data_IF_551558226198
#
_entry.id   IF_551558226198
#
_cell.length_a   1.000
_cell.length_b   1.000
_cell.length_c   1.000
_cell.angle_alpha   90.00
_cell.angle_beta   90.00
_cell.angle_gamma   90.00
#
_symmetry.space_group_name_H-M   'P 1'
#
loop_
_entity.id
_entity.type
_entity.pdbx_description
1 polymer ?
#
# COMPACT_ATOMS: atom_id res chain seq x y z
N UNK A 1 21.97 -27.30 -9.07
CA UNK A 1 21.72 -25.89 -9.36
C UNK A 1 20.81 -26.60 -10.72
N UNK A 2 19.18 -26.36 -10.24
CA UNK A 2 18.29 -26.16 -11.62
C UNK A 2 18.18 -24.94 -12.35
N UNK A 3 18.45 -24.89 -13.73
CA UNK A 3 18.50 -23.90 -14.34
C UNK A 3 17.55 -22.91 -14.44
N UNK A 4 18.24 -21.49 -13.81
CA UNK A 4 16.68 -20.18 -14.02
C UNK A 4 15.46 -20.75 -15.30
N UNK A 5 14.31 -20.38 -14.06
CA UNK A 5 13.32 -20.60 -15.83
C UNK A 5 13.63 -19.06 -16.24
N UNK A 6 13.17 -19.39 -17.60
CA UNK A 6 13.48 -18.39 -18.71
C UNK A 6 12.62 -17.29 -18.33
N UNK A 7 12.65 -16.05 -18.61
CA UNK A 7 11.66 -15.06 -18.86
C UNK A 7 10.13 -15.55 -19.70
N UNK A 8 10.39 -16.17 -20.38
CA UNK A 8 8.58 -16.12 -20.80
C UNK A 8 8.14 -17.00 -19.65
N UNK A 9 8.84 -18.25 -18.88
CA UNK A 9 7.45 -18.82 -18.29
C UNK A 9 7.61 -18.19 -16.71
N UNK A 10 8.75 -17.46 -16.65
CA UNK A 10 8.20 -16.54 -15.37
C UNK A 10 7.21 -15.40 -15.65
N UNK A 11 7.34 -15.07 -16.82
CA UNK A 11 5.98 -14.02 -17.58
C UNK A 11 4.67 -14.72 -17.23
N UNK A 12 4.96 -15.70 -17.70
CA UNK A 12 3.56 -17.13 -18.32
C UNK A 12 2.87 -17.01 -16.25
N UNK A 13 3.97 -17.30 -15.39
CA UNK A 13 3.45 -17.48 -14.47
C UNK A 13 2.91 -16.61 -13.78
N UNK A 14 3.78 -15.77 -13.87
CA UNK A 14 3.06 -14.25 -13.48
C UNK A 14 2.24 -13.36 -14.14
N UNK A 15 1.39 -14.19 -14.98
CA UNK A 15 0.11 -13.48 -15.63
C UNK A 15 -0.93 -13.54 -14.64
N UNK A 16 -0.94 -14.14 -14.14
CA UNK A 16 -2.26 -13.62 -13.23
C UNK A 16 -1.71 -12.21 -12.57
N UNK A 17 -1.14 -11.64 -12.00
CA UNK A 17 -1.09 -10.22 -11.65
C UNK A 17 -1.21 -9.72 -12.52
N UNK A 18 -0.95 -9.51 -13.96
CA UNK A 18 -1.45 -8.58 -15.10
C UNK A 18 -2.77 -8.40 -15.63
N UNK A 19 -3.16 -9.57 -15.23
CA UNK A 19 -4.71 -9.95 -15.60
C UNK A 19 -5.61 -8.89 -14.36
N UNK A 20 -5.10 -9.27 -13.08
CA UNK A 20 -5.51 -8.36 -12.13
C UNK A 20 -5.75 -7.07 -12.28
N UNK A 21 -4.70 -6.84 -12.60
CA UNK A 21 -4.35 -4.88 -12.79
C UNK A 21 -5.15 -4.35 -14.14
N UNK A 22 -5.27 -5.39 -14.98
CA UNK A 22 -5.84 -5.00 -16.16
C UNK A 22 -7.81 -4.70 -16.13
N UNK A 23 -8.05 -6.37 -15.63
CA UNK A 23 -9.71 -6.04 -14.78
C UNK A 23 -10.26 -4.89 -14.23
N UNK A 24 -8.82 -4.53 -12.74
CA UNK A 24 -9.44 -3.56 -12.03
C UNK A 24 -9.37 -2.68 -13.05
N UNK A 25 -8.69 -2.04 -13.69
CA UNK A 25 -8.74 -0.69 -14.82
C UNK A 25 -10.07 -1.01 -15.45
N UNK A 26 -10.49 -1.95 -16.39
CA UNK A 26 -11.68 -1.88 -17.00
C UNK A 26 -13.01 -2.04 -15.57
N UNK A 27 -12.92 -2.55 -14.99
CA UNK A 27 -14.09 -2.48 -13.77
C UNK A 27 -14.11 -1.39 -13.30
N UNK A 28 -13.21 -0.40 -13.05
CA UNK A 28 -13.64 1.03 -12.31
C UNK A 28 -14.10 1.76 -13.68
N UNK A 29 -13.64 1.75 -14.81
CA UNK A 29 -13.96 2.27 -15.89
C UNK A 29 -14.43 3.92 -15.70
N UNK A 30 -13.05 4.31 -15.16
CA UNK A 30 -12.26 5.46 -15.07
C UNK A 30 -13.01 6.69 -16.34
N UNK A 31 -12.86 5.80 -17.62
CA UNK A 31 -13.25 7.24 -18.57
C UNK A 31 -15.46 7.29 -18.50
N UNK A 32 -16.12 6.62 -17.97
CA UNK A 32 -17.19 6.77 -17.70
C UNK A 32 -17.19 8.45 -16.62
N UNK A 33 -16.09 8.09 -15.62
CA UNK A 33 -16.67 8.94 -14.14
C UNK A 33 -15.81 10.01 -15.44
N UNK A 34 -14.80 10.32 -15.58
CA UNK A 34 -14.62 11.53 -16.30
C UNK A 34 -15.47 12.26 -17.21
N UNK A 35 -15.89 11.20 -18.34
CA UNK A 35 -16.82 12.12 -19.49
C UNK A 35 -19.03 12.60 -18.47
N UNK A 36 -19.09 11.48 -17.64
CA UNK A 36 -20.45 11.44 -17.42
C UNK A 36 -20.32 12.39 -16.10
N UNK A 37 -20.12 11.99 -15.13
CA UNK A 37 -19.77 13.13 -13.39
C UNK A 37 -18.41 14.02 -13.99
N UNK A 38 -19.30 15.61 -14.05
CA UNK A 38 -17.83 16.85 -13.81
C UNK A 38 -17.59 16.66 -12.58
N UNK A 39 -16.29 16.93 -12.56
CA UNK A 39 -15.44 17.17 -11.07
C UNK A 39 -15.91 18.03 -10.38
N UNK A 40 -15.65 17.90 -9.23
CA UNK A 40 -16.14 19.21 -8.39
C UNK A 40 -14.70 19.90 -8.95
N UNK A 41 -14.14 20.05 -9.38
CA UNK A 41 -12.72 20.37 -9.49
C UNK A 41 -13.34 21.88 -10.74
N UNK A 42 -13.99 21.64 -10.92
CA UNK A 42 -14.56 22.67 -12.28
C UNK A 42 -15.21 23.95 -11.19
N UNK A 43 -15.67 23.63 -10.65
CA UNK A 43 -16.81 24.36 -9.93
C UNK A 43 -16.08 25.88 -8.68
N UNK A 44 -14.60 24.99 -8.15
CA UNK A 44 -14.00 25.77 -6.92
C UNK A 44 -14.13 25.36 -5.88
N UNK A 45 -15.28 24.62 -5.97
CA UNK A 45 -16.15 24.06 -4.42
C UNK A 45 -16.48 22.57 -4.35
N UNK A 46 -16.20 22.10 -3.32
CA UNK A 46 -16.47 20.38 -3.14
C UNK A 46 -18.18 20.24 -2.36
N UNK A 47 -19.16 20.41 -2.85
CA UNK A 47 -20.65 20.80 -2.81
C UNK A 47 -21.53 19.21 -2.30
N UNK A 48 -21.61 19.40 -1.38
CA UNK A 48 -22.89 17.85 -1.12
C UNK A 48 -24.01 18.35 -0.29
N UNK A 49 -24.74 17.70 0.03
CA UNK A 49 -26.23 18.25 0.31
C UNK A 49 -26.49 18.81 1.97
N UNK A 50 -25.44 18.41 2.34
CA UNK A 50 -25.40 18.52 3.94
C UNK A 50 -23.81 19.46 4.29
N UNK A 51 -23.60 20.20 3.07
CA UNK A 51 -22.63 21.26 2.86
C UNK A 51 -21.29 22.18 1.52
N UNK A 52 -20.48 22.54 2.11
CA UNK A 52 -19.91 23.09 0.62
C UNK A 52 -18.61 23.36 1.50
N UNK A 53 -17.71 22.79 0.58
CA UNK A 53 -15.82 23.35 1.42
C UNK A 53 -15.11 23.71 -0.30
N UNK A 54 -14.17 25.29 0.20
CA UNK A 54 -13.80 25.79 -0.64
C UNK A 54 -12.45 24.65 -1.26
N UNK A 55 -12.01 24.81 -2.78
CA UNK A 55 -11.17 23.73 -3.23
C UNK A 55 -9.78 24.43 -2.98
N UNK A 56 -9.07 23.97 -2.54
CA UNK A 56 -7.27 24.86 -2.28
C UNK A 56 -6.64 24.82 -3.57
N UNK A 57 -6.45 25.82 -4.01
CA UNK A 57 -5.73 26.16 -5.34
C UNK A 57 -4.38 26.08 -5.11
N UNK A 58 -3.60 26.05 -4.42
CA UNK A 58 -2.11 26.62 -4.13
C UNK A 58 -1.37 26.12 -2.74
N UNK A 59 -1.57 24.26 -2.60
CA UNK A 59 -0.79 23.94 -1.39
C UNK A 59 -0.07 23.57 -1.33
N UNK A 60 0.89 23.07 -2.80
CA UNK A 60 2.29 22.50 -2.57
C UNK A 60 2.70 24.05 -3.20
N UNK A 61 2.45 25.16 -3.54
CA UNK A 61 3.01 25.80 -3.79
C UNK A 61 3.50 26.01 -5.50
N UNK A 62 3.48 24.81 -6.39
CA UNK A 62 4.00 24.90 -7.60
C UNK A 62 2.65 24.12 -8.25
N UNK A 63 2.56 25.08 -9.34
CA UNK A 63 1.65 25.29 -10.27
C UNK A 63 1.09 23.78 -10.95
N UNK A 64 2.06 23.45 -11.80
CA UNK A 64 2.01 21.63 -12.26
C UNK A 64 1.35 20.90 -10.84
N UNK A 65 1.84 20.87 -9.76
CA UNK A 65 1.52 19.72 -8.68
C UNK A 65 0.39 20.11 -8.16
N UNK A 66 -0.03 21.36 -8.03
CA UNK A 66 -1.57 21.80 -7.98
C UNK A 66 -2.76 21.19 -8.67
N UNK A 67 -2.58 21.42 -10.03
CA UNK A 67 -2.88 21.25 -11.12
C UNK A 67 -3.46 19.51 -11.15
N UNK A 68 -2.73 18.89 -10.75
CA UNK A 68 -2.49 18.03 -11.55
C UNK A 68 -3.02 17.12 -10.33
N UNK A 69 -2.58 17.25 -8.86
CA UNK A 69 -3.46 16.65 -7.55
C UNK A 69 -4.83 17.52 -7.47
N UNK A 70 -5.06 17.86 -7.78
CA UNK A 70 -6.62 19.02 -7.20
C UNK A 70 -8.00 18.07 -7.70
N UNK A 71 -7.62 17.55 -8.80
CA UNK A 71 -8.59 16.53 -9.29
C UNK A 71 -8.49 14.84 -8.45
N UNK A 72 -7.46 14.74 -8.61
CA UNK A 72 -7.13 13.33 -7.59
C UNK A 72 -7.87 13.60 -5.96
N UNK A 73 -7.75 14.98 -5.76
CA UNK A 73 -7.72 14.96 -4.04
C UNK A 73 -8.92 15.27 -3.92
N UNK A 74 -10.15 15.93 -5.02
CA UNK A 74 -11.45 15.63 -5.05
C UNK A 74 -12.09 14.71 -5.34
N UNK A 75 -11.43 13.34 -5.84
CA UNK A 75 -12.28 12.33 -5.78
C UNK A 75 -12.02 11.75 -4.91
N UNK A 76 -11.41 12.26 -3.84
CA UNK A 76 -11.59 12.16 -2.38
C UNK A 76 -12.61 12.00 -1.45
N UNK A 77 -12.77 13.08 -1.50
CA UNK A 77 -13.84 13.95 -1.42
C UNK A 77 -15.16 13.38 -0.29
N UNK A 78 -15.61 12.27 -1.37
CA UNK A 78 -17.05 11.39 -0.58
C UNK A 78 -16.27 10.66 0.41
N UNK A 79 -15.53 9.70 0.74
CA UNK A 79 -15.20 9.20 2.21
C UNK A 79 -13.95 10.52 2.93
N UNK A 80 -13.31 10.94 2.37
CA UNK A 80 -12.49 12.09 3.47
C UNK A 80 -13.29 12.68 4.07
N UNK A 81 -14.10 13.62 3.64
CA UNK A 81 -15.36 14.73 4.51
C UNK A 81 -16.64 13.92 4.64
N UNK A 82 -16.88 12.46 4.50
CA UNK A 82 -17.82 12.15 5.31
C UNK A 82 -19.37 11.57 4.23
N UNK A 83 -19.51 12.19 3.76
CA UNK A 83 -20.58 12.63 2.98
C UNK A 83 -21.18 11.66 2.55
N UNK A 84 -20.76 10.46 1.96
CA UNK A 84 -20.70 9.02 1.91
C UNK A 84 -20.14 8.10 2.95
N UNK A 85 -20.85 7.90 4.01
CA UNK A 85 -20.72 6.95 5.14
C UNK A 85 -19.84 5.66 4.68
N UNK A 86 -20.69 4.93 3.53
CA UNK A 86 -20.08 3.60 3.23
C UNK A 86 -19.04 3.30 3.20
N UNK A 87 -17.87 4.68 1.92
CA UNK A 87 -16.90 4.66 1.64
C UNK A 87 -16.34 5.04 2.93
N UNK A 88 -16.75 5.42 3.67
CA UNK A 88 -15.97 6.19 4.70
C UNK A 88 -15.46 4.91 5.83
N UNK A 89 -16.12 4.43 6.06
CA UNK A 89 -15.57 3.51 6.29
C UNK A 89 -14.78 2.17 6.04
N UNK A 90 -15.25 2.11 4.40
CA UNK A 90 -14.49 0.91 3.88
C UNK A 90 -12.97 1.70 2.91
N UNK A 91 -12.69 2.98 2.67
CA UNK A 91 -11.62 3.90 2.12
C UNK A 91 -10.39 3.40 3.73
N UNK A 92 -11.15 3.74 4.99
CA UNK A 92 -10.37 4.12 6.01
C UNK A 92 -9.57 2.99 6.13
N UNK A 93 -10.25 1.58 6.59
CA UNK A 93 -9.65 0.63 6.54
C UNK A 93 -8.88 0.05 5.71
N UNK A 94 -8.99 0.35 4.10
CA UNK A 94 -7.98 0.43 3.19
C UNK A 94 -6.74 1.21 3.20
N UNK A 95 -7.12 2.33 3.25
CA UNK A 95 -5.73 3.40 3.52
C UNK A 95 -4.50 3.32 4.45
N UNK A 96 -5.10 2.61 5.81
CA UNK A 96 -4.54 2.09 7.00
C UNK A 96 -3.83 1.04 6.62
N UNK A 97 -4.54 0.10 6.08
CA UNK A 97 -3.90 -1.63 5.59
C UNK A 97 -2.66 -0.81 4.74
N UNK A 98 -2.74 -0.19 3.77
CA UNK A 98 -2.16 0.06 2.75
C UNK A 98 -0.61 0.61 3.08
N UNK A 99 -1.13 1.60 4.41
CA UNK A 99 0.44 1.69 4.96
C UNK A 99 1.19 0.79 5.33
N UNK A 100 1.09 -0.44 6.18
CA UNK A 100 1.83 -1.58 6.20
C UNK A 100 2.09 -2.38 4.61
N UNK A 101 1.49 -2.44 3.89
CA UNK A 101 1.99 -2.65 2.52
C UNK A 101 3.20 -2.19 1.79
N UNK A 102 2.98 -0.72 2.01
CA UNK A 102 3.85 0.41 1.75
C UNK A 102 5.38 0.36 2.43
N UNK A 103 5.27 0.18 3.98
CA UNK A 103 5.95 -0.29 4.84
C UNK A 103 6.58 -1.52 4.34
N UNK A 104 6.27 -2.88 4.33
CA UNK A 104 7.09 -3.96 3.58
C UNK A 104 7.41 -3.84 2.34
N UNK A 105 6.68 -2.78 1.22
CA UNK A 105 7.75 -2.43 -0.10
C UNK A 105 8.84 -1.85 0.16
N UNK A 106 9.05 -0.71 1.09
CA UNK A 106 10.17 0.05 1.42
C UNK A 106 10.79 -1.35 2.09
N UNK A 107 10.74 -1.87 2.97
CA UNK A 107 11.76 -3.19 3.62
C UNK A 107 12.20 -4.10 2.11
N UNK A 108 11.52 -4.32 1.51
CA UNK A 108 12.25 -5.03 -0.08
C UNK A 108 13.08 -4.42 -0.55
N UNK A 109 12.91 -3.46 -0.66
CA UNK A 109 13.90 -1.78 -1.45
C UNK A 109 14.85 -1.88 -0.73
N UNK A 110 15.23 -2.08 0.52
CA UNK A 110 16.28 -1.98 1.23
C UNK A 110 17.00 -3.40 1.28
N UNK A 111 16.65 -4.67 0.73
CA UNK A 111 17.56 -5.75 0.49
C UNK A 111 18.56 -5.25 -0.48
N UNK A 112 19.53 -6.38 0.00
CA UNK A 112 20.75 -5.96 -1.35
C UNK A 112 20.50 -6.73 -2.41
N UNK A 113 19.89 -7.57 -2.57
CA UNK A 113 19.49 -8.28 -3.81
C UNK A 113 18.85 -7.44 -4.51
N UNK A 114 17.57 -6.28 -3.82
CA UNK A 114 16.95 -5.55 -4.58
C UNK A 114 17.31 -4.42 -5.54
N UNK A 115 19.09 -4.26 -4.74
CA UNK A 115 19.34 -2.82 -5.52
C UNK A 115 19.43 -2.40 -6.77
N UNK A 116 18.93 -1.63 -7.56
CA UNK A 116 19.19 -0.92 -8.74
C UNK A 116 17.98 -2.08 -9.61
N UNK A 117 17.33 -2.78 -8.59
CA UNK A 117 16.03 -3.78 -9.33
C UNK A 117 14.84 -2.94 -9.72
N UNK A 118 13.76 -3.42 -10.31
CA UNK A 118 12.31 -2.66 -9.97
C UNK A 118 11.93 -2.68 -8.71
N UNK A 119 12.11 -3.59 -7.84
CA UNK A 119 11.80 -3.53 -6.66
C UNK A 119 12.34 -2.57 -5.53
N UNK A 120 13.63 -1.74 -6.60
CA UNK A 120 14.47 -0.76 -5.00
C UNK A 120 13.02 0.60 -5.47
N UNK A 121 12.51 0.34 -6.07
CA UNK A 121 11.94 1.80 -6.50
C UNK A 121 10.45 1.94 -6.13
N UNK A 122 9.81 1.67 -4.70
CA UNK A 122 8.52 1.09 -4.38
C UNK A 122 7.67 2.99 -4.09
N UNK A 123 8.98 3.71 -4.13
CA UNK A 123 8.31 5.38 -4.22
C UNK A 123 7.80 5.31 -5.74
N UNK A 124 8.38 5.32 -6.54
CA UNK A 124 7.70 5.10 -8.29
C UNK A 124 6.51 5.19 -8.10
N UNK A 125 6.07 3.90 -8.04
CA UNK A 125 4.97 3.06 -8.04
C UNK A 125 4.26 3.32 -7.16
N UNK A 126 4.32 3.56 -5.99
CA UNK A 126 3.01 4.41 -4.65
C UNK A 126 3.12 5.88 -5.24
N UNK A 127 4.00 7.06 -5.86
CA UNK A 127 3.45 8.44 -6.83
C UNK A 127 3.12 7.56 -7.56
N UNK A 128 3.24 6.31 -8.69
CA UNK A 128 1.99 6.47 -9.72
C UNK A 128 0.57 5.92 -8.95
N UNK A 129 0.76 4.88 -8.26
CA UNK A 129 0.00 4.63 -7.52
C UNK A 129 -1.15 5.49 -7.01
N UNK A 130 -0.71 7.07 -7.15
CA UNK A 130 -2.02 8.11 -6.52
C UNK A 130 -2.63 8.47 -7.91
N UNK A 131 -1.99 8.60 -9.30
CA UNK A 131 -2.55 9.49 -10.00
C UNK A 131 -3.10 8.02 -10.76
N UNK A 132 -2.56 6.98 -11.07
CA UNK A 132 -3.36 5.74 -11.49
C UNK A 132 -3.61 4.75 -10.13
N UNK A 133 -4.87 4.34 -10.18
CA UNK A 133 -5.39 3.45 -8.66
C UNK A 133 -4.59 2.23 -8.49
N UNK A 134 -4.17 2.14 -7.00
CA UNK A 134 -3.39 1.26 -6.72
C UNK A 134 -3.41 -0.62 -7.28
N UNK A 135 -4.89 -0.88 -6.72
CA UNK A 135 -5.58 -1.71 -7.77
C UNK A 135 -4.93 -2.54 -9.00
N UNK A 136 -4.59 -1.43 -9.73
CA UNK A 136 -3.90 -1.07 -11.18
C UNK A 136 -2.62 -1.31 -10.90
N UNK A 137 -2.14 -0.17 -10.06
CA UNK A 137 -0.78 0.12 -10.21
C UNK A 137 0.09 -1.15 -10.03
N UNK A 138 -0.33 -1.60 -8.20
CA UNK A 138 0.77 -2.45 -7.73
C UNK A 138 0.51 -4.45 -8.33
N UNK A 139 -0.35 -4.44 -8.76
CA UNK A 139 -0.45 -5.93 -9.39
C UNK A 139 1.06 -5.99 -10.40
N UNK A 140 0.53 -4.87 -11.64
CA UNK A 140 1.46 -4.48 -12.24
C UNK A 140 2.90 -4.58 -11.73
N UNK A 141 3.24 -3.76 -10.67
CA UNK A 141 4.36 -3.51 -10.15
C UNK A 141 4.78 -5.18 -9.69
N UNK A 142 4.26 -5.76 -9.01
CA UNK A 142 4.57 -7.00 -8.98
C UNK A 142 4.82 -7.92 -9.72
N UNK A 143 4.17 -7.67 -10.78
CA UNK A 143 4.50 -8.84 -12.30
C UNK A 143 5.62 -8.19 -12.58
N UNK A 144 6.52 -6.70 -13.24
CA UNK A 144 7.18 -6.51 -12.91
C UNK A 144 8.55 -7.11 -12.03
N UNK A 145 8.43 -6.96 -10.74
CA UNK A 145 9.11 -7.46 -9.20
C UNK A 145 9.29 -9.23 -10.14
N UNK A 146 8.13 -9.76 -10.27
CA UNK A 146 8.55 -11.30 -10.14
C UNK A 146 9.13 -11.28 -11.74
N UNK A 147 9.36 -10.80 -12.71
CA UNK A 147 9.93 -10.98 -14.20
C UNK A 147 11.47 -10.46 -13.88
N UNK A 148 11.70 -9.19 -13.74
CA UNK A 148 12.87 -8.91 -13.33
C UNK A 148 13.95 -8.72 -12.45
N UNK A 149 13.36 -8.72 -10.86
CA UNK A 149 14.10 -9.07 -10.00
C UNK A 149 14.48 -10.44 -9.90
N UNK A 150 15.95 -10.34 -9.20
CA UNK A 150 16.24 -12.02 -8.84
C UNK A 150 15.13 -12.53 -7.45
N UNK A 151 15.00 -13.65 -7.61
CA UNK A 151 14.55 -14.46 -6.83
C UNK A 151 15.64 -14.26 -4.82
N UNK A 152 15.46 -13.69 -4.09
CA UNK A 152 15.94 -13.32 -2.95
C UNK A 152 16.63 -14.90 -2.71
N UNK A 153 15.55 -15.63 -2.29
CA UNK A 153 16.36 -17.03 -2.26
C UNK A 153 17.44 -17.63 -2.88
N UNK A 154 17.73 -16.94 -3.92
CA UNK A 154 19.00 -17.58 -5.20
C UNK A 154 20.10 -16.87 -4.58
N UNK A 155 20.60 -15.86 -3.96
CA UNK A 155 21.56 -14.63 -3.24
C UNK A 155 22.22 -15.98 -2.59
N UNK A 156 23.85 -15.81 -3.40
CA UNK A 156 24.17 -16.80 -2.56
C UNK A 156 25.18 -16.29 -1.61
N UNK A 157 25.36 -14.62 -0.96
CA UNK A 157 25.30 -14.53 0.25
C UNK A 157 23.82 -14.12 1.00
N UNK A 158 23.78 -14.77 2.26
CA UNK A 158 22.97 -14.71 3.35
C UNK A 158 22.83 -13.36 3.65
N UNK A 159 23.87 -11.97 3.56
CA UNK A 159 23.97 -10.94 4.07
C UNK A 159 22.88 -10.13 3.08
N UNK A 160 23.34 -10.29 1.51
CA UNK A 160 22.34 -9.95 0.26
C UNK A 160 20.55 -10.13 0.60
N UNK A 161 20.57 -11.28 1.31
CA UNK A 161 18.89 -11.53 2.14
C UNK A 161 18.15 -10.91 2.77
N UNK A 162 19.33 -10.07 3.67
CA UNK A 162 19.05 -9.59 4.64
C UNK A 162 18.28 -7.95 4.10
N UNK A 163 17.48 -7.30 4.99
CA UNK A 163 16.94 -5.81 4.47
C UNK A 163 18.29 -4.93 5.54
N UNK A 164 18.48 -4.40 4.61
CA UNK A 164 19.73 -3.47 5.28
C UNK A 164 18.56 -2.46 6.73
N UNK A 165 18.84 -2.85 7.92
CA UNK A 165 17.80 -2.44 8.81
C UNK A 165 18.30 -0.81 9.16
N UNK A 166 19.23 -0.11 9.25
CA UNK A 166 19.37 1.08 8.96
C UNK A 166 18.80 1.86 8.66
N UNK A 167 18.47 1.34 7.06
CA UNK A 167 17.41 2.31 6.27
C UNK A 167 16.43 2.22 6.47
N UNK A 168 15.74 0.61 6.96
CA UNK A 168 14.37 0.19 6.89
C UNK A 168 13.63 1.12 8.42
N UNK A 169 14.13 1.23 9.34
CA UNK A 169 14.37 2.47 10.67
C UNK A 169 13.49 3.99 10.30
N UNK A 170 14.51 4.49 9.30
CA UNK A 170 14.48 5.81 8.52
C UNK A 170 12.71 5.20 7.96
N UNK A 171 12.35 4.47 7.29
CA UNK A 171 11.45 4.19 6.85
C UNK A 171 9.81 4.16 7.84
N UNK A 172 9.91 3.77 8.81
CA UNK A 172 8.67 3.59 10.13
C UNK A 172 8.82 4.63 10.16
N UNK A 173 9.30 5.94 10.84
CA UNK A 173 8.70 7.18 11.35
C UNK A 173 8.51 8.20 9.77
N UNK A 174 9.48 7.89 8.90
CA UNK A 174 8.57 8.47 7.75
C UNK A 174 7.00 7.88 7.25
N UNK A 175 6.98 6.86 7.18
CA UNK A 175 5.16 6.27 6.74
C UNK A 175 4.54 6.81 7.87
N UNK A 176 4.60 6.24 8.97
CA UNK A 176 3.95 6.77 10.44
C UNK A 176 3.26 8.27 9.82
N UNK A 177 4.27 9.48 10.02
CA UNK A 177 4.41 10.67 9.83
C UNK A 177 3.64 11.28 8.68
N UNK A 178 4.23 10.68 7.28
CA UNK A 178 3.50 11.65 5.98
C UNK A 178 2.47 10.72 5.16
N UNK A 179 2.20 9.30 5.90
CA UNK A 179 1.18 8.47 5.16
C UNK A 179 0.09 7.99 6.32
N UNK A 180 0.61 7.54 7.77
CA UNK A 180 -0.49 7.08 8.53
C UNK A 180 -1.01 8.25 9.57
N UNK A 181 -0.66 9.52 9.73
CA UNK A 181 -1.27 10.31 10.42
C UNK A 181 -1.99 10.65 9.54
N UNK A 182 -1.57 11.97 8.22
CA UNK A 182 -2.75 12.48 7.45
C UNK A 182 -3.69 11.53 7.13
N UNK A 183 -3.49 10.20 6.86
CA UNK A 183 -4.59 9.64 6.52
C UNK A 183 -5.93 9.71 8.00
N UNK A 184 -5.20 9.47 9.30
CA UNK A 184 -6.11 10.09 10.26
C UNK A 184 -6.55 11.25 10.69
N UNK A 185 -5.59 12.10 10.18
CA UNK A 185 -6.50 13.46 9.75
C UNK A 185 -7.43 13.50 9.02
N UNK A 186 -7.50 12.81 7.91
CA UNK A 186 -8.28 12.77 6.64
C UNK A 186 -9.85 12.21 7.20
N UNK A 187 -9.91 11.51 8.11
CA UNK A 187 -10.86 10.78 8.49
C UNK A 187 -11.64 11.50 9.75
N UNK A 188 -11.08 12.36 10.82
CA UNK A 188 -10.55 12.53 12.45
C UNK A 188 -10.60 13.88 12.59
N UNK A 189 -10.22 14.59 11.62
CA UNK A 189 -10.26 16.21 11.86
C UNK A 189 -11.87 16.68 12.37
N UNK A 190 -11.55 17.58 12.90
CA UNK A 190 -13.03 18.19 13.51
C UNK A 190 -14.02 18.82 12.57
N UNK A 191 -13.14 19.82 11.83
CA UNK A 191 -13.97 20.34 10.38
C UNK A 191 -13.46 19.78 8.97
N UNK A 192 -14.42 20.14 8.19
CA UNK A 192 -14.11 19.21 6.94
C UNK A 192 -12.76 20.26 6.27
N UNK A 193 -12.66 21.36 6.32
CA UNK A 193 -11.18 22.52 5.77
C UNK A 193 -9.92 21.31 5.99
N UNK A 194 -10.14 21.17 7.75
CA UNK A 194 -8.69 20.19 7.74
C UNK A 194 -9.43 19.22 6.95
N UNK A 195 -10.02 18.13 6.84
CA UNK A 195 -9.94 16.93 6.48
C UNK A 195 -9.50 17.01 5.13
N UNK A 196 -9.86 17.86 4.20
CA UNK A 196 -9.69 18.51 3.35
C UNK A 196 -7.72 18.21 2.85
N UNK A 197 -7.32 19.63 4.01
CA UNK A 197 -6.64 19.87 4.26
C UNK A 197 -5.09 18.57 4.03
N UNK A 198 -5.19 17.57 5.11
CA UNK A 198 -4.64 16.34 5.64
C UNK A 198 -4.96 15.79 3.86
N UNK A 199 -5.90 15.47 3.31
CA UNK A 199 -6.47 14.55 2.08
C UNK A 199 -5.07 15.35 0.75
N UNK A 200 -5.02 16.79 1.21
CA UNK A 200 -4.13 17.14 -0.16
C UNK A 200 -2.34 17.05 0.40
N UNK A 201 -2.28 16.98 1.89
CA UNK A 201 -1.05 16.39 2.50
C UNK A 201 -0.98 15.03 2.20
N UNK A 202 -1.94 14.19 2.52
CA UNK A 202 -1.51 12.61 2.17
C UNK A 202 -1.23 12.62 0.55
N UNK A 203 -1.73 12.93 -0.23
CA UNK A 203 -1.76 13.00 -1.59
C UNK A 203 -0.24 12.34 -1.90
N UNK A 204 0.83 13.48 -1.53
CA UNK A 204 2.34 13.20 -1.89
C UNK A 204 2.90 12.49 -0.90
N UNK A 205 2.24 11.84 -0.20
CA UNK A 205 3.40 11.23 1.11
C UNK A 205 3.94 10.29 0.43
N UNK A 206 4.44 9.26 -1.23
CA UNK A 206 5.51 8.75 -1.45
C UNK A 206 6.55 9.94 -1.59
N UNK A 207 6.49 11.05 -2.10
CA UNK A 207 7.86 11.76 -2.37
C UNK A 207 8.17 12.22 -1.05
N UNK A 208 7.20 12.82 -0.20
CA UNK A 208 7.40 12.91 1.45
C UNK A 208 8.29 11.99 2.05
N UNK A 209 8.07 11.00 1.56
CA UNK A 209 8.71 9.32 2.42
C UNK A 209 9.93 9.66 1.76
N UNK A 210 10.14 9.83 0.66
CA UNK A 210 11.55 9.88 0.17
C UNK A 210 12.95 11.02 0.06
N UNK A 211 11.72 12.18 1.01
CA UNK A 211 12.85 13.09 1.28
C UNK A 211 12.97 12.98 2.61
N UNK A 212 12.30 12.43 3.37
CA UNK A 212 12.59 12.28 4.46
C UNK A 212 13.89 11.32 4.63
N UNK A 213 13.96 10.29 4.01
CA UNK A 213 14.58 9.50 3.32
C UNK A 213 16.34 9.65 3.63
N UNK A 214 16.00 11.04 2.02
CA UNK A 214 17.55 11.37 1.76
C UNK A 214 17.82 12.46 2.84
N UNK A 215 17.31 13.63 3.63
CA UNK A 215 17.46 14.05 4.39
C UNK A 215 18.17 13.94 6.10
N UNK A 216 17.07 12.31 6.39
CA UNK A 216 17.69 11.68 7.44
C UNK A 216 19.15 10.97 7.28
N UNK A 217 19.06 10.50 5.91
CA UNK A 217 20.71 9.65 5.24
C UNK A 217 21.69 10.92 5.07
N UNK A 218 21.29 11.80 3.92
CA UNK A 218 22.17 12.96 4.07
C UNK A 218 22.57 13.50 5.45
N UNK A 219 21.70 13.97 6.52
CA UNK A 219 22.38 14.44 7.79
C UNK A 219 23.08 13.93 8.68
N UNK A 220 22.32 12.36 8.91
CA UNK A 220 23.56 11.91 9.45
C UNK A 220 24.65 11.23 8.78
N UNK A 221 25.10 11.43 7.36
CA UNK A 221 26.67 11.63 6.55
C UNK A 221 27.40 12.57 7.34
N UNK A 222 26.50 13.89 7.24
CA UNK A 222 27.18 14.68 7.31
C UNK A 222 27.77 15.15 8.61
N UNK A 223 26.71 15.03 9.41
CA UNK A 223 26.88 14.78 11.21
C UNK A 223 27.86 13.77 11.73
N UNK A 224 28.52 12.89 10.49
CA UNK A 224 29.30 11.59 11.12
C UNK A 224 29.03 10.99 12.55
N UNK A 225 27.44 10.86 12.37
CA UNK A 225 26.67 10.18 12.75
C UNK A 225 27.13 8.60 13.33
N UNK A 226 28.14 8.12 14.16
CA UNK A 226 27.98 6.72 14.33
C UNK A 226 26.62 6.08 14.89
N UNK A 227 26.27 4.84 13.90
CA UNK A 227 25.67 3.88 14.17
C UNK A 227 25.68 3.13 15.64
N UNK A 228 25.10 3.54 16.70
CA UNK A 228 24.98 2.77 17.58
C UNK A 228 24.18 1.22 17.63
N UNK A 229 25.07 0.04 17.02
CA UNK A 229 24.15 -1.33 17.19
C UNK A 229 23.43 -1.39 18.69
N UNK A 230 21.86 -1.69 18.45
CA UNK A 230 21.33 -2.42 19.50
C UNK A 230 21.73 -3.74 19.26
N UNK A 231 22.12 -4.02 20.52
CA UNK A 231 22.49 -5.43 20.28
C UNK A 231 20.43 -6.43 20.48
N UNK A 232 20.16 -6.44 18.96
CA UNK A 232 18.78 -6.98 18.68
C UNK A 232 18.86 -7.67 17.39
N UNK A 233 18.35 -9.32 17.90
CA UNK A 233 18.41 -10.17 16.32
C UNK A 233 18.06 -9.40 15.51
N UNK A 234 17.99 -9.96 14.16
CA UNK A 234 17.71 -9.15 13.13
C UNK A 234 15.80 -9.47 12.98
N UNK A 235 15.83 -10.70 13.72
CA UNK A 235 14.27 -10.81 13.69
C UNK A 235 13.76 -10.09 14.24
N UNK A 236 14.17 -9.67 15.59
CA UNK A 236 13.50 -9.42 16.67
C UNK A 236 12.97 -7.53 15.80
N UNK A 237 14.35 -6.92 15.38
CA UNK A 237 14.69 -5.74 14.57
C UNK A 237 13.44 -5.40 14.09
N UNK A 238 13.42 -6.70 12.86
CA UNK A 238 12.35 -6.45 11.58
C UNK A 238 10.90 -6.38 12.48
N UNK A 239 10.31 -7.15 13.15
CA UNK A 239 9.40 -7.61 14.06
C UNK A 239 8.97 -5.87 14.73
N UNK A 240 10.07 -5.48 15.09
CA UNK A 240 9.63 -4.34 16.07
C UNK A 240 9.72 -3.12 14.90
N UNK A 241 10.10 -3.16 13.71
CA UNK A 241 9.87 -2.36 12.63
C UNK A 241 8.46 -1.99 12.24
N UNK A 242 8.10 -3.65 11.94
CA UNK A 242 6.81 -3.21 11.09
C UNK A 242 5.03 -3.72 12.33
N UNK A 243 5.82 -4.14 13.11
CA UNK A 243 4.75 -4.30 13.78
C UNK A 243 3.63 -3.23 14.83
N UNK A 244 4.17 -1.54 14.71
CA UNK A 244 3.60 -0.89 15.24
C UNK A 244 2.80 -0.54 14.01
N UNK A 245 2.61 -0.59 12.51
CA UNK A 245 1.87 -0.54 11.13
C UNK A 245 1.04 -1.38 11.06
N UNK A 246 1.33 -2.73 11.52
CA UNK A 246 0.18 -4.23 11.50
C UNK A 246 -0.41 -3.66 12.64
N UNK A 247 -0.20 -3.35 14.16
CA UNK A 247 -0.56 -2.67 14.75
C UNK A 247 -2.05 -1.98 14.74
N UNK A 248 -1.91 -0.95 14.10
CA UNK A 248 -2.66 0.02 13.76
C UNK A 248 -3.37 -0.27 12.32
N UNK A 249 -3.18 -1.21 11.44
CA UNK A 249 -4.36 -1.91 10.73
C UNK A 249 -5.32 -2.44 11.55
N UNK A 250 -4.70 -3.52 11.99
CA UNK A 250 -5.32 -4.24 12.99
C UNK A 250 -6.71 -3.24 13.87
N UNK A 251 -6.50 -2.57 14.60
CA UNK A 251 -6.53 -1.89 15.52
C UNK A 251 -7.73 -1.25 14.21
N UNK A 252 -7.24 -0.28 13.20
CA UNK A 252 -8.44 -0.33 12.37
C UNK A 252 -9.62 -0.81 11.76
N UNK A 253 -8.81 -2.37 11.72
CA UNK A 253 -9.72 -3.29 11.35
C UNK A 253 -10.95 -3.89 12.22
N UNK A 254 -10.55 -4.06 13.67
CA UNK A 254 -11.56 -4.49 14.49
C UNK A 254 -12.70 -3.21 15.14
N UNK A 255 -12.08 -1.99 14.78
CA UNK A 255 -12.91 -0.49 14.97
C UNK A 255 -13.83 -1.02 14.62
N UNK A 256 -13.75 -0.85 12.79
CA UNK A 256 -14.61 -0.56 12.05
C UNK A 256 -15.49 -1.95 11.66
N UNK A 257 -15.43 -3.60 12.00
CA UNK A 257 -16.33 -4.52 12.65
C UNK A 257 -17.02 -4.31 13.76
N UNK A 258 -16.37 -3.07 14.67
CA UNK A 258 -17.26 -3.40 15.87
C UNK A 258 -18.29 -1.69 15.79
N UNK A 259 -17.93 -0.81 15.08
CA UNK A 259 -18.60 0.08 15.26
C UNK A 259 -19.22 0.45 13.96
N UNK A 260 -19.04 -0.12 12.40
CA UNK A 260 -19.47 0.09 11.46
C UNK A 260 -21.18 -0.12 11.15
N UNK A 261 -21.98 0.53 10.63
CA UNK A 261 -23.45 -0.06 10.39
C UNK A 261 -23.58 -0.82 9.57
N UNK A 262 -22.63 -1.05 8.89
CA UNK A 262 -22.59 -1.67 7.31
C UNK A 262 -21.85 -2.93 6.94
N UNK A 263 -22.16 -3.94 6.96
CA UNK A 263 -21.84 -5.35 6.58
C UNK A 263 -20.55 -5.52 5.40
N UNK A 264 -20.02 -6.59 5.99
CA UNK A 264 -17.95 -6.79 5.51
C UNK A 264 -18.65 -6.64 3.50
N UNK A 265 -19.22 -7.11 3.66
CA UNK A 265 -19.82 -7.26 1.82
C UNK A 265 -20.45 -6.17 1.16
N UNK A 266 -21.37 -5.59 2.15
CA UNK A 266 -21.64 -3.37 1.59
C UNK A 266 -20.01 -3.02 1.47
N UNK A 267 -19.18 -3.25 2.33
CA UNK A 267 -18.20 -2.07 2.43
C UNK A 267 -17.18 -2.92 1.12
N UNK A 268 -16.66 -4.35 1.25
CA UNK A 268 -15.52 -4.64 -0.10
C UNK A 268 -16.13 -4.70 -1.12
N UNK A 269 -17.66 -5.20 -1.35
CA UNK A 269 -17.70 -5.75 -2.90
C UNK A 269 -18.53 -4.40 -4.00
N UNK A 270 -17.71 -3.92 -5.07
CA UNK A 270 -18.28 -3.47 -6.08
C UNK A 270 -19.93 -3.76 -6.40
N UNK A 271 -21.15 -3.17 -5.88
CA UNK A 271 -22.49 -3.52 -6.60
C UNK A 271 -22.78 -2.88 -7.42
N UNK A 272 -23.38 -3.40 -8.27
CA UNK A 272 -23.93 -2.42 -9.38
C UNK A 272 -24.69 -1.05 -9.10
N UNK A 273 -24.97 -0.28 -9.46
CA UNK A 273 -25.77 0.66 -9.28
C UNK A 273 -26.52 1.60 -10.38
N UNK A 274 -28.15 1.49 -9.76
CA UNK A 274 -28.93 1.94 -10.85
C UNK A 274 -28.95 3.31 -11.26
N UNK A 275 -28.68 3.99 -10.89
CA UNK A 275 -28.30 5.60 -10.23
C UNK A 275 -26.85 5.61 -10.18
N UNK A 276 -26.06 6.00 -11.01
CA UNK A 276 -24.71 6.50 -10.66
C UNK A 276 -24.73 8.36 -10.09
N UNK A 277 -24.60 8.56 -9.02
CA UNK A 277 -23.97 9.96 -9.04
C UNK A 277 -22.73 9.73 -8.49
N UNK A 278 -21.66 10.82 -8.55
CA UNK A 278 -20.07 11.24 -8.53
C UNK A 278 -19.79 9.94 -7.26
N UNK A 279 -20.42 10.54 -5.96
CA UNK A 279 -19.59 9.74 -5.09
C UNK A 279 -20.00 7.98 -5.08
N UNK A 280 -21.45 7.57 -5.40
CA UNK A 280 -21.97 6.21 -5.95
C UNK A 280 -20.62 5.45 -6.57
N UNK A 281 -20.34 6.52 -8.03
CA UNK A 281 -18.96 5.75 -8.69
C UNK A 281 -17.63 5.72 -8.29
N UNK A 282 -17.56 7.02 -7.08
CA UNK A 282 -15.87 7.14 -6.47
C UNK A 282 -16.20 5.69 -5.59
N UNK A 283 -16.79 5.19 -4.79
CA UNK A 283 -17.14 4.09 -3.93
C UNK A 283 -16.65 3.36 -4.89
N UNK A 284 -17.63 2.91 -5.56
CA UNK A 284 -16.71 1.67 -6.56
C UNK A 284 -15.88 1.32 -7.13
N UNK A 285 -15.13 2.83 -7.62
CA UNK A 285 -13.82 2.95 -8.23
C UNK A 285 -12.93 2.47 -6.73
N UNK A 286 -13.39 2.74 -5.71
CA UNK A 286 -12.27 2.51 -4.70
C UNK A 286 -12.21 1.16 -3.73
N UNK A 287 -13.55 0.50 -4.06
CA UNK A 287 -13.85 -0.78 -3.24
C UNK A 287 -13.32 -2.09 -4.87
N UNK A 288 -12.96 -1.08 -5.98
CA UNK A 288 -11.72 -2.35 -6.95
C UNK A 288 -10.62 -2.20 -6.60
N UNK A 289 -10.01 -0.45 -6.47
CA UNK A 289 -8.67 -0.32 -5.83
C UNK A 289 -8.74 -1.15 -4.80
N UNK A 290 -9.35 -1.10 -3.50
CA UNK A 290 -8.69 -2.01 -2.04
C UNK A 290 -8.89 -3.52 -2.63
N UNK A 291 -9.87 -4.00 -3.34
CA UNK A 291 -10.05 -5.55 -3.54
C UNK A 291 -8.85 -5.92 -4.80
N UNK A 292 -8.33 -5.33 -5.60
CA UNK A 292 -7.28 -5.43 -6.53
C UNK A 292 -5.94 -5.82 -6.28
N UNK A 293 -5.88 -4.60 -5.32
CA UNK A 293 -4.84 -3.99 -4.64
C UNK A 293 -3.85 -4.91 -3.50
N UNK A 294 -5.31 -5.79 -2.60
CA UNK A 294 -4.56 -6.41 -2.00
C UNK A 294 -4.76 -8.03 -2.79
N UNK A 295 -5.52 -8.66 -3.54
CA UNK A 295 -5.72 -9.66 -4.54
C UNK A 295 -4.43 -9.72 -4.95
N UNK A 296 -3.59 -8.78 -5.61
CA UNK A 296 -2.40 -8.50 -6.16
C UNK A 296 -1.22 -8.79 -5.22
N UNK A 297 -1.31 -7.74 -3.81
CA UNK A 297 -0.41 -8.31 -2.96
C UNK A 297 -0.68 -9.99 -2.19
N UNK A 298 -1.30 -10.43 -2.15
CA UNK A 298 -1.65 -12.01 -1.51
C UNK A 298 -1.15 -12.43 -2.97
N UNK A 299 -1.47 -12.47 -3.87
CA UNK A 299 -0.80 -13.23 -5.32
C UNK A 299 0.55 -13.33 -5.25
N UNK A 300 1.54 -12.16 -4.74
CA UNK A 300 3.12 -11.73 -5.02
C UNK A 300 3.73 -12.10 -3.92
N UNK A 301 2.62 -12.33 -2.70
CA UNK A 301 3.00 -13.32 -1.61
C UNK A 301 3.20 -14.79 -1.30
N UNK A 302 2.41 -15.21 -2.57
CA UNK A 302 2.22 -16.45 -2.70
C UNK A 302 3.84 -16.87 -3.78
N UNK A 303 3.71 -15.77 -4.36
CA UNK A 303 5.10 -15.99 -5.75
C UNK A 303 5.86 -16.03 -5.29
N UNK A 304 6.24 -15.35 -3.98
CA UNK A 304 7.36 -15.15 -3.03
C UNK A 304 7.64 -16.12 -2.03
N UNK A 305 6.57 -17.12 -1.55
CA UNK A 305 6.70 -18.61 -1.01
C UNK A 305 7.29 -19.68 -1.97
N UNK A 306 6.59 -19.12 -3.19
CA UNK A 306 6.66 -20.40 -4.44
C UNK A 306 8.72 -20.71 -4.37
N UNK A 307 8.62 -19.11 -4.69
CA UNK A 307 10.27 -18.93 -5.29
C UNK A 307 11.40 -19.78 -3.19
N UNK A 308 10.95 -19.50 -2.07
CA UNK A 308 10.94 -20.15 -1.20
C UNK A 308 11.01 -21.64 -1.58
N UNK A 309 9.97 -22.54 -1.37
CA UNK A 309 9.31 -23.57 -2.20
C UNK A 309 10.73 -24.50 -2.65
N UNK A 310 10.79 -23.46 -3.98
CA UNK A 310 11.89 -23.94 -4.75
C UNK A 310 13.52 -23.74 -4.59
N UNK A 311 13.65 -23.12 -3.46
CA UNK A 311 14.71 -22.83 -3.16
C UNK A 311 14.97 -23.95 -1.66
N UNK A 312 13.91 -25.01 -1.56
CA UNK A 312 13.89 -25.58 -0.81
C UNK A 312 14.15 -25.35 1.38
N UNK A 313 13.90 -24.02 0.98
CA UNK A 313 13.65 -23.28 2.46
C UNK A 313 12.96 -23.70 3.29
N UNK A 314 11.73 -23.76 2.93
CA UNK A 314 10.35 -24.03 3.60
C UNK A 314 9.62 -25.57 2.73
N UNK A 315 9.11 -26.52 3.57
CA UNK A 315 8.14 -27.94 3.13
C UNK A 315 6.91 -27.74 3.07
N UNK A 316 5.84 -28.88 2.90
CA UNK A 316 5.18 -28.60 2.72
C UNK A 316 3.90 -27.86 4.10
N UNK A 317 4.88 -28.78 5.40
CA UNK A 317 4.16 -27.87 6.58
C UNK A 317 3.89 -26.95 6.66
N UNK A 318 5.05 -25.89 6.47
CA UNK A 318 5.28 -24.41 6.52
C UNK A 318 4.37 -23.72 5.24
N UNK A 319 4.21 -24.65 4.15
CA UNK A 319 3.38 -24.18 3.10
C UNK A 319 2.08 -23.72 3.79
N UNK A 320 1.78 -25.28 4.28
CA UNK A 320 0.48 -25.42 5.10
C UNK A 320 0.08 -24.08 6.30
N UNK A 321 1.06 -24.22 7.01
CA UNK A 321 0.85 -23.07 7.88
C UNK A 321 1.08 -21.64 7.48
N UNK A 322 1.09 -21.33 6.67
CA UNK A 322 1.43 -19.84 5.98
C UNK A 322 0.16 -19.63 5.64
N UNK A 323 -0.92 -20.78 4.70
CA UNK A 323 -2.14 -20.70 4.14
C UNK A 323 -3.06 -20.42 5.61
N UNK A 324 -2.56 -21.54 6.16
CA UNK A 324 -3.77 -21.14 7.54
C UNK A 324 -3.62 -20.09 8.78
N UNK A 325 -2.49 -19.59 8.44
CA UNK A 325 -2.06 -18.05 9.46
C UNK A 325 -2.78 -16.92 8.30
N UNK A 326 -2.72 -17.16 6.88
CA UNK A 326 -3.16 -16.17 6.39
C UNK A 326 -4.42 -16.20 6.36
N UNK A 327 -5.03 -17.33 6.45
CA UNK A 327 -6.73 -17.11 6.33
C UNK A 327 -7.44 -16.95 7.67
N UNK A 328 -6.60 -17.45 9.29
CA UNK A 328 -7.20 -16.66 10.36
C UNK A 328 -6.81 -15.20 10.61
N UNK A 329 -6.09 -14.75 10.11
CA UNK A 329 -5.30 -13.23 10.31
C UNK A 329 -6.25 -12.82 9.43
N UNK A 330 -6.54 -13.28 7.96
CA UNK A 330 -7.45 -11.80 7.98
C UNK A 330 -8.91 -12.05 7.87
N UNK A 331 -9.21 -12.85 8.54
CA UNK A 331 -10.69 -12.69 9.29
C UNK A 331 -10.42 -11.70 10.42
N UNK A 332 -9.58 -12.04 11.50
CA UNK A 332 -9.22 -11.94 12.82
C UNK A 332 -8.88 -10.45 12.55
N UNK A 333 -7.87 -10.13 12.00
CA UNK A 333 -6.74 -8.84 11.92
C UNK A 333 -7.28 -7.75 10.92
N UNK A 334 -7.83 -8.05 9.54
CA UNK A 334 -7.76 -7.72 7.96
C UNK A 334 -6.76 -7.89 7.16
N UNK A 335 -6.89 -7.34 5.92
CA UNK A 335 -5.86 -7.26 4.59
C UNK A 335 -4.55 -6.86 5.41
N UNK A 336 -4.20 -5.65 5.73
CA UNK A 336 -2.99 -5.26 6.08
C UNK A 336 -2.22 -5.56 6.66
N UNK A 337 -2.99 -6.01 7.89
CA UNK A 337 -2.08 -6.61 9.19
C UNK A 337 -1.83 -8.08 8.57
N UNK A 338 -2.88 -9.05 8.17
CA UNK A 338 -2.48 -10.28 7.17
C UNK A 338 -1.53 -9.99 6.18
N UNK A 339 -0.62 -9.34 5.73
CA UNK A 339 -0.26 -8.90 4.76
C UNK A 339 1.05 -8.90 5.71
N UNK A 340 1.12 -7.55 6.67
CA UNK A 340 2.58 -8.07 7.35
C UNK A 340 2.74 -8.69 8.27
N UNK A 341 1.79 -9.78 8.61
CA UNK A 341 2.05 -11.24 9.65
C UNK A 341 2.43 -12.34 8.24
N UNK A 342 2.00 -12.34 7.58
CA UNK A 342 2.55 -13.53 6.40
C UNK A 342 3.97 -12.88 5.78
N UNK A 343 4.01 -11.62 5.71
CA UNK A 343 5.45 -11.17 5.33
C UNK A 343 6.52 -11.45 6.71
N UNK A 344 6.40 -11.23 7.81
CA UNK A 344 7.34 -11.29 8.85
C UNK A 344 7.59 -12.93 8.83
N UNK A 345 6.71 -13.96 8.27
CA UNK A 345 6.60 -15.35 9.06
C UNK A 345 7.24 -15.53 7.88
N UNK A 346 7.40 -14.96 6.67
CA UNK A 346 8.18 -15.77 5.37
C UNK A 346 9.82 -15.15 5.71
N UNK A 347 10.03 -14.09 6.13
CA UNK A 347 11.07 -13.43 6.73
C UNK A 347 11.84 -14.26 7.79
N UNK A 348 11.20 -14.41 8.62
CA UNK A 348 11.93 -15.67 9.56
C UNK A 348 12.67 -17.15 8.98
N UNK A 349 11.83 -17.40 7.50
CA UNK A 349 12.28 -18.38 7.03
C UNK A 349 13.45 -18.18 6.17
N UNK A 350 13.28 -16.74 5.38
CA UNK A 350 14.20 -16.54 3.98
C UNK A 350 15.62 -16.53 4.66
N UNK A 351 15.71 -15.84 5.90
CA UNK A 351 17.11 -15.20 6.11
C UNK A 351 17.63 -16.65 7.31
N UNK A 352 17.00 -17.12 8.06
CA UNK A 352 16.83 -18.68 8.79
C UNK A 352 17.99 -18.61 10.00
N UNK A 353 17.22 -17.24 10.56
CA UNK A 353 18.27 -17.14 12.11
C UNK A 353 17.26 -17.51 13.12
N UNK A 354 16.71 -19.16 13.05
CA UNK A 354 15.81 -19.70 14.12
C UNK A 354 17.07 -20.61 14.61
#
# INVERSE_FOLDING_TARGET
MSPSPSMALRALAASTLLVLSVTCLWLMDITTLVQKYPTPGSSGAITWPGGAIPILQNFHGVRLLDEVFRDVTVGFAPFSLGYDALSWWGVLTFLQDFGVVYLVLLCESARGVNRWTVAYFPGVFGLLGQLIPAGVMFPFFYFLCVLFCPPAPSARDRAARKIALGDAWVFLPAVVGFHTLPVLGMFFAASYEDRHYWTWFWQLYPVRVFFAYVVVKGGAKMLALRRRGLDVSYQKSVTLLVAPMIAVSAATWIYVLSSSPYSLRERAWPAAVAEETFAMRMRRILQCDALFMFAGTFAWLGYLLGEMWSARLIDAKQVAGFVAVGIASLGAVGPGATVGVLWLWREAFLVGDR
#
